data_IF_150120195509
#
_entry.id   IF_150120195509
#
_cell.length_a   1.000
_cell.length_b   1.000
_cell.length_c   1.000
_cell.angle_alpha   90.00
_cell.angle_beta   90.00
_cell.angle_gamma   90.00
#
_symmetry.space_group_name_H-M   'P 1'
#
loop_
_entity.id
_entity.type
_entity.pdbx_description
1 polymer ?
#
# COMPACT_ATOMS: atom_id res chain seq x y z
N UNK A 1 -10.62 23.15 38.48
CA UNK A 1 -10.55 22.01 37.44
C UNK A 1 -9.82 22.46 36.43
N UNK A 2 -10.30 23.15 35.26
CA UNK A 2 -10.15 23.93 34.00
C UNK A 2 -8.69 24.23 34.17
N UNK A 3 -8.09 25.14 34.75
CA UNK A 3 -6.72 25.55 35.08
C UNK A 3 -5.65 24.88 35.34
N UNK A 4 -6.10 23.85 36.24
CA UNK A 4 -5.03 22.87 36.44
C UNK A 4 -5.17 21.82 35.41
N UNK A 5 -5.90 21.34 34.64
CA UNK A 5 -5.48 20.67 33.46
C UNK A 5 -5.07 21.19 32.28
N UNK A 6 -5.15 22.68 31.93
CA UNK A 6 -4.40 23.62 31.38
C UNK A 6 -3.10 23.60 31.87
N UNK A 7 -2.69 23.54 32.93
CA UNK A 7 -1.25 23.98 33.82
C UNK A 7 -0.63 22.44 33.36
N UNK A 8 -1.24 21.18 33.59
CA UNK A 8 -0.86 19.93 33.49
C UNK A 8 -0.29 19.92 32.06
N UNK A 9 -1.15 20.31 31.06
CA UNK A 9 -1.43 19.76 29.45
C UNK A 9 0.38 20.34 29.48
N UNK A 10 -0.06 22.34 29.37
CA UNK A 10 1.67 22.43 29.17
C UNK A 10 2.94 22.61 29.72
N UNK A 11 2.54 22.06 31.33
CA UNK A 11 3.65 21.22 31.84
C UNK A 11 4.24 19.92 31.42
N UNK A 12 3.43 18.93 30.82
CA UNK A 12 3.70 17.72 29.67
C UNK A 12 4.02 18.16 28.31
N UNK A 13 3.62 19.13 27.61
CA UNK A 13 4.18 19.75 26.24
C UNK A 13 5.10 20.00 26.45
N UNK A 14 5.92 21.12 27.57
CA UNK A 14 7.22 21.70 27.78
C UNK A 14 7.81 20.92 28.03
N UNK A 15 7.63 19.79 29.01
CA UNK A 15 8.64 18.04 29.37
C UNK A 15 8.87 17.48 27.87
N UNK A 16 7.90 17.31 27.10
CA UNK A 16 7.94 16.65 25.83
C UNK A 16 9.11 17.33 25.17
N UNK A 17 9.09 18.59 24.77
CA UNK A 17 9.45 19.67 23.65
C UNK A 17 11.14 19.22 24.30
N UNK A 18 11.39 19.63 26.01
CA UNK A 18 12.72 19.52 26.45
C UNK A 18 13.32 18.48 25.80
N UNK A 19 12.58 16.76 25.94
CA UNK A 19 13.37 15.36 26.22
C UNK A 19 13.20 15.34 24.45
N UNK A 20 12.46 15.82 23.64
CA UNK A 20 12.56 15.90 21.89
C UNK A 20 13.96 16.96 21.65
N UNK A 21 14.30 17.77 22.46
CA UNK A 21 15.56 18.87 22.19
C UNK A 21 16.65 17.86 22.46
N UNK A 22 16.69 17.36 23.70
CA UNK A 22 17.78 16.55 24.30
C UNK A 22 18.17 15.38 23.39
N UNK A 23 16.97 14.61 22.36
CA UNK A 23 16.96 13.55 21.93
C UNK A 23 17.78 13.80 20.70
N UNK A 24 16.91 14.99 20.16
CA UNK A 24 17.68 14.83 18.50
C UNK A 24 18.99 16.24 18.56
N UNK A 25 19.77 16.58 19.88
CA UNK A 25 21.06 17.45 19.88
C UNK A 25 21.96 17.34 19.48
N UNK A 26 22.38 15.46 19.38
CA UNK A 26 23.22 15.08 19.02
C UNK A 26 23.05 15.05 17.50
N UNK A 27 22.41 14.10 16.85
CA UNK A 27 22.29 14.03 15.57
C UNK A 27 22.29 15.59 14.59
N UNK A 28 21.35 16.23 15.12
CA UNK A 28 21.21 18.28 14.71
C UNK A 28 22.28 18.55 14.29
N UNK A 29 23.46 18.46 15.13
CA UNK A 29 25.06 18.33 15.82
C UNK A 29 25.55 18.06 14.37
N UNK A 30 25.62 16.79 13.99
CA UNK A 30 26.52 15.80 13.89
C UNK A 30 26.50 16.66 11.47
N UNK A 31 24.36 16.95 11.49
CA UNK A 31 24.03 17.01 9.88
C UNK A 31 24.43 18.35 9.81
N UNK A 32 24.54 19.85 11.21
CA UNK A 32 24.84 21.35 10.96
C UNK A 32 26.36 20.86 10.68
N UNK A 33 27.48 19.64 11.40
CA UNK A 33 28.80 19.53 11.31
C UNK A 33 29.25 19.20 9.89
N UNK A 34 28.46 18.34 9.31
CA UNK A 34 28.86 18.10 7.69
C UNK A 34 27.91 18.92 6.41
N UNK A 35 27.43 19.87 6.90
CA UNK A 35 26.32 20.53 6.31
C UNK A 35 27.46 21.11 5.17
N UNK A 36 26.76 21.84 4.02
CA UNK A 36 27.91 22.69 2.86
C UNK A 36 26.58 23.99 3.55
N UNK A 37 27.10 25.01 3.32
CA UNK A 37 26.58 26.57 3.87
C UNK A 37 26.47 27.22 2.48
N UNK A 38 26.38 27.15 1.61
CA UNK A 38 26.04 27.43 0.09
C UNK A 38 24.43 27.34 -0.19
N UNK A 39 23.85 28.95 -0.63
CA UNK A 39 22.89 29.41 -0.46
C UNK A 39 22.08 28.03 -1.65
N UNK A 40 22.59 27.44 -2.64
CA UNK A 40 21.80 26.29 -3.24
C UNK A 40 21.82 25.18 -2.50
N UNK A 41 22.43 24.67 -1.41
CA UNK A 41 22.03 23.82 -0.90
C UNK A 41 21.22 23.58 0.38
N UNK A 42 20.66 25.16 0.51
CA UNK A 42 19.87 25.82 2.64
C UNK A 42 18.71 24.62 2.10
N UNK A 43 18.17 24.44 0.80
CA UNK A 43 17.02 23.37 0.72
C UNK A 43 17.37 22.41 1.48
N UNK A 44 17.93 21.44 0.82
CA UNK A 44 18.75 20.56 0.98
C UNK A 44 18.97 20.26 2.60
N UNK A 45 20.03 21.42 3.10
CA UNK A 45 19.96 21.14 4.68
C UNK A 45 19.07 21.34 5.53
N UNK A 46 18.13 22.03 5.27
CA UNK A 46 16.32 22.03 5.49
C UNK A 46 15.52 20.71 5.49
N UNK A 47 15.68 19.85 4.85
CA UNK A 47 15.12 18.76 4.57
C UNK A 47 15.83 17.90 5.31
N UNK A 48 17.20 17.67 5.46
CA UNK A 48 17.80 17.01 6.18
C UNK A 48 18.02 16.69 7.90
N UNK A 49 17.43 18.13 8.24
CA UNK A 49 17.58 18.26 9.56
C UNK A 49 16.12 18.13 10.21
N UNK A 50 15.14 18.51 9.07
CA UNK A 50 14.01 18.12 9.41
C UNK A 50 13.26 16.29 9.35
N UNK A 51 13.90 15.75 8.49
CA UNK A 51 14.42 14.19 8.65
C UNK A 51 14.97 13.91 10.19
N UNK A 52 15.92 14.43 10.42
CA UNK A 52 16.42 13.53 11.45
C UNK A 52 15.71 14.33 12.87
N UNK A 53 14.89 15.29 13.05
CA UNK A 53 14.02 15.44 13.82
C UNK A 53 12.95 14.57 14.26
N UNK A 54 12.60 14.72 13.25
CA UNK A 54 11.47 13.74 13.05
C UNK A 54 12.28 12.17 12.96
N UNK A 55 13.28 11.50 12.90
CA UNK A 55 13.69 10.46 13.44
C UNK A 55 13.99 10.37 14.06
N UNK A 56 14.19 11.14 15.34
CA UNK A 56 15.09 11.38 16.78
C UNK A 56 14.08 11.71 17.92
N UNK A 57 12.38 11.48 17.26
CA UNK A 57 11.61 12.02 18.31
C UNK A 57 11.61 11.06 19.95
N UNK A 58 11.52 11.57 20.58
CA UNK A 58 11.57 10.73 21.89
C UNK A 58 10.97 9.91 22.00
N UNK A 59 11.35 8.63 22.41
CA UNK A 59 10.54 7.59 22.54
C UNK A 59 9.34 7.45 21.24
N UNK A 60 9.78 7.87 19.66
CA UNK A 60 8.88 7.61 18.67
C UNK A 60 7.91 6.26 18.71
N UNK A 61 8.73 4.93 19.20
CA UNK A 61 8.58 3.72 18.76
C UNK A 61 7.36 3.54 19.65
N UNK A 62 7.58 3.81 20.72
CA UNK A 62 6.78 3.72 22.08
C UNK A 62 5.47 4.73 22.08
N UNK A 63 5.03 5.67 21.36
CA UNK A 63 4.14 6.45 20.97
C UNK A 63 3.97 5.50 20.03
N UNK A 64 4.04 4.65 18.84
CA UNK A 64 3.73 4.24 17.94
C UNK A 64 3.09 2.95 18.44
N UNK A 65 3.56 1.98 19.42
CA UNK A 65 3.34 1.06 19.94
C UNK A 65 2.24 0.97 20.43
N UNK A 66 2.20 2.51 21.65
CA UNK A 66 0.62 2.69 22.57
C UNK A 66 -0.74 3.27 21.26
N UNK A 67 -0.22 3.83 20.65
CA UNK A 67 -1.21 4.40 19.75
C UNK A 67 -1.39 2.79 18.98
N UNK A 68 -0.64 2.07 18.85
CA UNK A 68 -1.71 0.66 17.53
C UNK A 68 -1.95 -0.43 18.87
N UNK A 69 -1.99 -0.15 19.84
CA UNK A 69 -2.34 -0.84 21.52
C UNK A 69 -3.74 -0.46 21.36
N UNK A 70 -3.75 1.02 21.46
CA UNK A 70 -5.05 1.55 21.62
C UNK A 70 -5.53 1.22 20.17
N UNK A 71 -5.56 1.34 19.48
CA UNK A 71 -6.14 0.91 18.08
C UNK A 71 -7.03 -0.33 17.84
N UNK A 72 -5.99 -1.17 18.78
CA UNK A 72 -6.38 -3.07 19.00
C UNK A 72 -7.62 -3.14 19.53
N UNK A 73 -7.41 -2.18 20.75
CA UNK A 73 -8.25 -2.24 22.13
C UNK A 73 -9.55 -1.70 21.29
N UNK A 74 -9.78 -0.96 20.45
CA UNK A 74 -11.16 -0.18 19.94
C UNK A 74 -11.45 -1.30 18.84
N UNK A 75 -10.89 -2.69 18.89
CA UNK A 75 -10.93 -3.00 17.79
C UNK A 75 -11.19 -2.43 16.25
N UNK A 76 -10.13 -1.50 16.10
CA UNK A 76 -10.23 -0.39 14.78
C UNK A 76 -9.43 -1.18 13.62
N UNK A 77 -9.92 -1.78 13.10
CA UNK A 77 -9.71 -2.59 11.65
C UNK A 77 -9.08 -1.52 10.21
N UNK A 78 -9.34 -0.42 10.38
CA UNK A 78 -8.54 1.20 9.37
C UNK A 78 -7.60 1.39 10.07
N UNK A 79 -6.47 2.01 9.33
CA UNK A 79 -5.73 2.89 9.32
C UNK A 79 -6.05 4.05 8.19
N UNK A 80 -5.34 5.45 8.13
CA UNK A 80 -5.32 6.19 7.26
C UNK A 80 -6.78 6.36 6.34
N UNK A 81 -7.73 6.80 7.55
CA UNK A 81 -9.10 7.17 6.73
C UNK A 81 -9.35 5.81 5.81
N UNK A 82 -9.42 4.07 6.23
CA UNK A 82 -9.50 3.23 5.79
C UNK A 82 -8.60 2.84 4.10
N UNK A 83 -7.63 3.89 4.43
CA UNK A 83 -6.64 3.55 3.06
C UNK A 83 -5.66 2.34 3.35
N UNK A 84 -5.37 1.63 4.39
CA UNK A 84 -4.95 0.65 5.16
C UNK A 84 -6.09 -0.33 5.82
N UNK A 85 -6.68 -1.12 5.45
CA UNK A 85 -7.84 -2.26 6.53
C UNK A 85 -7.21 -3.61 6.54
N UNK A 86 -7.65 -4.17 7.89
CA UNK A 86 -7.60 -5.36 8.59
C UNK A 86 -8.83 -6.10 7.48
N UNK A 87 -8.61 -7.36 7.32
CA UNK A 87 -9.82 -8.67 6.91
C UNK A 87 -9.95 -9.02 8.12
N UNK A 88 -10.81 -10.03 8.20
CA UNK A 88 -11.20 -11.06 9.04
C UNK A 88 -9.97 -12.25 9.54
N UNK A 89 -9.26 -12.12 8.26
CA UNK A 89 -8.09 -13.16 8.44
C UNK A 89 -6.58 -12.54 9.48
N UNK A 90 -6.93 -11.17 9.37
CA UNK A 90 -5.73 -10.22 9.91
C UNK A 90 -4.41 -10.21 8.99
N UNK A 91 -5.32 -9.88 7.48
CA UNK A 91 -4.48 -9.70 6.67
C UNK A 91 -4.42 -7.91 6.76
N UNK A 92 -3.84 -6.92 5.95
CA UNK A 92 -3.81 -5.62 5.55
C UNK A 92 -4.21 -5.58 4.11
N UNK A 93 -5.13 -4.99 3.61
CA UNK A 93 -5.33 -4.64 2.11
C UNK A 93 -5.28 -3.04 1.88
N UNK A 94 -5.20 -2.97 1.28
CA UNK A 94 -5.50 -1.32 0.41
C UNK A 94 -7.07 -1.19 -0.03
N UNK A 95 -7.77 0.12 0.94
CA UNK A 95 -9.31 0.24 0.19
C UNK A 95 -9.98 1.31 -0.09
N UNK A 96 -10.52 2.01 -0.25
CA UNK A 96 -11.36 3.06 -0.59
C UNK A 96 -12.64 3.10 -0.51
N UNK A 97 -13.25 4.24 -0.57
CA UNK A 97 -14.81 3.93 -0.34
C UNK A 97 -14.90 4.06 -2.19
N UNK A 98 -15.66 3.20 -2.48
CA UNK A 98 -16.09 4.10 -4.17
C UNK A 98 -17.61 3.21 -4.09
N UNK A 99 -18.05 3.82 -5.33
CA UNK A 99 -19.77 3.53 -5.38
C UNK A 99 -19.65 2.83 -6.87
N UNK A 100 -18.70 2.05 -7.16
CA UNK A 100 -18.55 0.91 -8.25
C UNK A 100 -17.60 0.92 -8.65
N UNK A 101 -17.09 -0.25 -9.69
CA UNK A 101 -16.03 -0.22 -10.72
C UNK A 101 -15.97 1.29 -11.78
N UNK A 102 -14.31 1.35 -11.65
CA UNK A 102 -13.91 2.42 -12.78
C UNK A 102 -14.21 2.34 -14.33
N UNK A 103 -13.96 3.18 -14.60
CA UNK A 103 -14.87 2.77 -16.29
C UNK A 103 -13.54 3.00 -16.82
N UNK A 104 -12.90 1.95 -17.39
CA UNK A 104 -11.47 1.43 -18.09
C UNK A 104 -11.23 1.63 -19.47
N UNK A 105 -12.35 2.02 -20.23
CA UNK A 105 -12.21 2.04 -21.80
C UNK A 105 -10.93 3.23 -22.37
N UNK A 106 -10.82 3.61 -21.35
CA UNK A 106 -9.70 4.77 -22.74
C UNK A 106 -8.01 3.80 -21.83
N UNK A 107 -7.99 3.61 -20.77
CA UNK A 107 -6.66 2.57 -20.52
C UNK A 107 -6.54 1.23 -21.80
N UNK A 108 -8.18 0.95 -21.87
CA UNK A 108 -7.72 -0.50 -22.64
C UNK A 108 -8.07 0.10 -24.34
N UNK A 109 -8.00 1.03 -24.71
CA UNK A 109 -7.85 1.80 -26.08
C UNK A 109 -6.34 2.29 -26.42
N UNK A 110 -5.50 2.49 -25.31
CA UNK A 110 -4.41 2.53 -25.14
C UNK A 110 -3.46 1.35 -25.34
N UNK A 111 -3.73 0.40 -24.67
CA UNK A 111 -2.94 -0.92 -25.09
C UNK A 111 -3.38 -1.50 -26.42
N UNK A 112 -5.04 -1.32 -27.25
CA UNK A 112 -5.21 -1.30 -28.31
C UNK A 112 -4.48 -0.92 -29.60
N UNK A 113 -4.24 0.28 -28.98
CA UNK A 113 -3.55 1.17 -29.92
C UNK A 113 -1.46 0.70 -29.80
N UNK A 114 -1.29 0.63 -28.76
CA UNK A 114 0.05 0.06 -29.01
C UNK A 114 0.45 -1.12 -29.47
N UNK A 115 -1.16 -2.21 -29.40
CA UNK A 115 -1.28 -3.55 -30.18
C UNK A 115 -1.32 -3.32 -31.65
N UNK A 116 -1.68 -2.39 -32.17
CA UNK A 116 -1.90 -1.81 -33.75
C UNK A 116 -0.89 -1.29 -34.04
N UNK A 117 0.14 -1.12 -33.13
CA UNK A 117 1.66 -0.26 -33.89
C UNK A 117 2.47 -1.12 -33.95
N UNK A 118 2.36 -2.55 -33.00
CA UNK A 118 3.65 -3.27 -33.09
C UNK A 118 4.06 -3.67 -34.49
N UNK A 119 4.99 -4.50 -34.50
CA UNK A 119 5.57 -5.27 -35.80
C UNK A 119 4.65 -6.53 -36.15
N UNK A 120 3.67 -6.82 -37.24
CA UNK A 120 3.06 -7.75 -37.23
C UNK A 120 3.58 -9.31 -36.76
N UNK A 121 5.05 -9.28 -36.55
CA UNK A 121 5.81 -10.57 -35.91
C UNK A 121 5.78 -10.63 -34.05
N UNK A 122 5.27 -9.56 -33.93
CA UNK A 122 5.47 -9.23 -32.23
C UNK A 122 4.24 -9.54 -31.85
N UNK A 123 4.16 -10.72 -30.76
CA UNK A 123 2.88 -11.01 -30.31
C UNK A 123 2.89 -10.24 -28.71
N UNK A 124 1.26 -9.77 -28.50
CA UNK A 124 1.38 -8.76 -27.26
C UNK A 124 0.16 -9.42 -26.46
N UNK A 125 0.58 -10.06 -25.42
CA UNK A 125 -0.12 -10.54 -24.21
C UNK A 125 -0.53 -9.58 -23.02
N UNK A 126 -1.65 -9.56 -22.46
CA UNK A 126 -1.40 -8.85 -21.53
C UNK A 126 -2.02 -9.59 -20.06
N UNK A 127 -1.04 -9.31 -19.22
CA UNK A 127 -1.01 -10.13 -18.37
C UNK A 127 -1.49 -9.57 -16.73
N UNK A 128 -2.97 -10.04 -16.38
CA UNK A 128 -4.05 -9.26 -15.42
C UNK A 128 -3.09 -10.29 -13.76
N UNK A 129 -2.71 -9.04 -12.90
CA UNK A 129 -2.29 -9.99 -11.34
C UNK A 129 -3.56 -9.82 -11.00
N UNK A 130 -3.27 -10.62 -9.74
CA UNK A 130 -4.52 -10.49 -9.30
C UNK A 130 -4.35 -9.50 -7.59
N UNK A 131 -5.64 -8.99 -7.04
CA UNK A 131 -5.63 -8.19 -6.13
C UNK A 131 -5.41 -8.80 -5.10
N UNK A 132 -4.86 -8.62 -3.49
CA UNK A 132 -4.64 -9.24 -2.47
C UNK A 132 -6.10 -9.94 -1.93
N UNK A 133 -7.55 -8.86 -2.41
CA UNK A 133 -8.48 -8.85 -2.32
C UNK A 133 -8.84 -10.25 -3.03
N UNK A 134 -8.84 -11.85 -2.36
CA UNK A 134 -9.66 -12.89 -3.29
C UNK A 134 -11.06 -12.93 -3.26
N UNK A 135 -11.46 -13.26 -4.47
CA UNK A 135 -12.97 -13.38 -4.62
C UNK A 135 -13.15 -14.70 -3.95
N UNK A 136 -14.28 -14.54 -2.91
CA UNK A 136 -15.04 -16.16 -2.54
C UNK A 136 -13.53 -16.61 -1.37
N UNK A 137 -12.72 -16.22 -0.62
CA UNK A 137 -11.73 -15.84 0.35
C UNK A 137 -11.80 -14.76 1.06
N UNK A 138 -11.40 -13.51 0.75
CA UNK A 138 -11.11 -12.37 1.81
C UNK A 138 -12.76 -11.57 1.48
N UNK A 139 -12.81 -11.84 3.32
CA UNK A 139 -14.01 -10.76 4.03
C UNK A 139 -13.67 -9.85 4.89
N UNK A 140 -14.10 -9.20 4.96
CA UNK A 140 -13.95 -7.85 5.61
C UNK A 140 -14.74 -7.34 7.08
N UNK A 141 -14.41 -6.87 8.14
CA UNK A 141 -15.45 -6.81 8.90
C UNK A 141 -16.16 -5.83 8.65
N UNK A 142 -17.50 -5.69 8.83
CA UNK A 142 -18.97 -4.54 8.65
C UNK A 142 -18.31 -3.17 9.07
N UNK A 143 -18.47 -2.50 7.95
CA UNK A 143 -18.20 -0.83 7.83
C UNK A 143 -16.86 -0.85 7.28
N UNK A 144 -16.02 -1.77 7.17
CA UNK A 144 -14.84 -1.68 5.73
C UNK A 144 -15.28 -1.10 4.17
N UNK A 145 -14.75 -0.18 3.86
CA UNK A 145 -15.22 -0.02 2.16
C UNK A 145 -14.64 -1.09 1.36
N UNK A 146 -15.32 -1.81 0.20
CA UNK A 146 -14.89 -2.31 -0.84
C UNK A 146 -14.87 -1.63 -2.18
N UNK A 147 -13.04 -1.48 -2.95
CA UNK A 147 -12.89 -0.71 -3.76
C UNK A 147 -13.25 -1.05 -5.17
N UNK A 148 -14.20 -2.40 -5.36
CA UNK A 148 -14.69 -2.63 -6.56
C UNK A 148 -13.10 -2.86 -7.84
N UNK A 149 -11.87 -3.43 -6.69
CA UNK A 149 -11.06 -3.68 -8.02
C UNK A 149 -10.54 -4.78 -9.02
N UNK A 150 -11.36 -5.69 -8.21
CA UNK A 150 -11.55 -6.93 -9.13
C UNK A 150 -12.62 -6.57 -10.22
N UNK A 151 -13.79 -5.88 -9.89
CA UNK A 151 -14.74 -5.58 -11.36
C UNK A 151 -14.36 -3.95 -11.65
N UNK A 152 -13.37 -3.44 -11.63
CA UNK A 152 -12.42 -3.02 -12.33
C UNK A 152 -11.75 -3.45 -13.62
N UNK A 153 -10.84 -4.13 -12.78
CA UNK A 153 -10.49 -5.13 -13.50
C UNK A 153 -11.11 -6.09 -14.45
N UNK A 154 -11.91 -6.85 -14.50
CA UNK A 154 -13.19 -7.65 -15.44
C UNK A 154 -13.88 -6.39 -16.63
N UNK A 155 -13.94 -5.35 -15.96
CA UNK A 155 -14.04 -4.52 -17.11
C UNK A 155 -13.25 -4.05 -18.60
N UNK A 156 -11.65 -4.12 -17.89
CA UNK A 156 -10.50 -3.86 -18.33
C UNK A 156 -10.26 -5.13 -19.00
N UNK A 157 -10.75 -6.19 -18.94
CA UNK A 157 -10.11 -7.44 -19.73
C UNK A 157 -10.99 -7.85 -20.88
N UNK A 158 -12.50 -7.12 -20.04
CA UNK A 158 -13.77 -7.48 -21.26
C UNK A 158 -13.40 -6.66 -22.36
N UNK A 159 -12.72 -5.25 -22.46
CA UNK A 159 -12.78 -4.26 -23.65
C UNK A 159 -11.32 -4.79 -24.32
N UNK A 160 -10.42 -5.31 -23.52
CA UNK A 160 -9.20 -5.48 -24.19
C UNK A 160 -9.60 -6.99 -25.10
N UNK A 161 -10.39 -7.98 -24.62
CA UNK A 161 -10.94 -9.24 -25.34
C UNK A 161 -12.22 -8.90 -26.21
N UNK A 162 -13.04 -7.24 -26.14
CA UNK A 162 -13.59 -7.17 -27.69
C UNK A 162 -12.38 -6.37 -28.63
N UNK A 163 -11.62 -5.82 -28.39
CA UNK A 163 -10.33 -5.43 -29.43
C UNK A 163 -9.32 -6.60 -30.09
N UNK A 164 -9.55 -8.00 -29.34
CA UNK A 164 -9.00 -9.08 -30.11
C UNK A 164 -7.33 -9.26 -29.40
N UNK A 165 -7.37 -8.86 -28.48
CA UNK A 165 -5.90 -8.48 -27.56
C UNK A 165 -5.73 -9.84 -26.76
N UNK A 166 -4.71 -10.98 -26.42
CA UNK A 166 -4.62 -12.02 -25.93
C UNK A 166 -4.18 -11.20 -24.23
N UNK A 167 -4.73 -12.01 -23.47
CA UNK A 167 -5.05 -11.49 -21.93
C UNK A 167 -4.97 -12.92 -20.85
N UNK A 168 -4.10 -12.86 -20.08
CA UNK A 168 -4.27 -13.87 -18.96
C UNK A 168 -4.54 -13.17 -17.55
N UNK A 169 -5.44 -13.78 -17.12
CA UNK A 169 -6.07 -13.72 -15.83
C UNK A 169 -5.73 -14.61 -14.84
N UNK A 170 -4.41 -14.01 -14.30
CA UNK A 170 -4.03 -14.79 -13.19
C UNK A 170 -4.76 -14.67 -11.57
N UNK A 171 -5.81 -14.51 -11.76
CA UNK A 171 -7.17 -14.59 -10.70
C UNK A 171 -7.65 -15.47 -10.65
N UNK A 172 -7.94 -16.10 -11.59
CA UNK A 172 -8.90 -17.53 -12.15
C UNK A 172 -7.35 -18.93 -11.96
N UNK A 173 -8.49 -19.42 -11.07
CA UNK A 173 -7.33 -20.83 -10.83
C UNK A 173 -7.01 -20.45 -9.50
N UNK A 174 -6.79 -18.78 -8.76
CA UNK A 174 -5.85 -19.07 -7.75
C UNK A 174 -6.12 -19.57 -6.48
N UNK A 175 -7.49 -20.24 -6.24
CA UNK A 175 -8.08 -21.03 -5.43
C UNK A 175 -7.39 -22.23 -5.43
N UNK A 176 -7.23 -22.83 -6.42
CA UNK A 176 -7.39 -24.02 -7.50
C UNK A 176 -5.72 -24.60 -7.22
N UNK A 177 -4.85 -23.20 -7.26
CA UNK A 177 -3.43 -23.45 -7.01
C UNK A 177 -2.57 -24.53 -6.28
N UNK A 178 -3.67 -25.04 -5.45
CA UNK A 178 -2.94 -26.25 -4.41
C UNK A 178 -2.16 -25.16 -3.10
N UNK A 179 -1.82 -24.03 -3.30
CA UNK A 179 -1.27 -22.73 -1.95
C UNK A 179 -2.84 -22.85 -1.31
N UNK A 180 -2.74 -23.00 0.00
CA UNK A 180 -3.30 -22.70 0.66
C UNK A 180 -3.99 -21.19 0.70
N UNK A 181 -5.50 -20.78 1.04
CA UNK A 181 -6.00 -19.28 0.91
C UNK A 181 -5.15 -18.23 1.40
N UNK A 182 -4.51 -18.58 2.82
CA UNK A 182 -4.40 -17.59 3.70
C UNK A 182 -2.63 -17.35 3.14
N UNK A 183 -2.27 -18.43 2.43
CA UNK A 183 -0.51 -18.44 2.30
C UNK A 183 -0.44 -17.71 0.87
N UNK A 184 -1.54 -17.12 -0.05
CA UNK A 184 -1.23 -16.92 -1.35
C UNK A 184 -0.36 -15.46 -1.25
N UNK A 185 -0.59 -14.29 -0.30
CA UNK A 185 -0.25 -13.12 0.21
C UNK A 185 0.40 -12.92 1.21
N UNK A 186 1.60 -11.77 1.48
CA UNK A 186 1.83 -11.73 2.87
C UNK A 186 0.54 -11.06 3.76
N UNK A 187 0.90 -11.13 5.21
CA UNK A 187 -0.15 -10.63 5.72
C UNK A 187 0.08 -8.82 5.92
N UNK A 188 1.02 -8.30 6.06
CA UNK A 188 1.09 -6.80 6.06
C UNK A 188 1.47 -6.12 4.75
N UNK A 189 2.20 -7.05 3.91
CA UNK A 189 2.91 -6.94 2.07
C UNK A 189 1.76 -6.69 1.76
N UNK A 190 0.86 -6.04 0.47
CA UNK A 190 0.16 -6.49 -0.41
C UNK A 190 0.59 -7.46 -1.40
N UNK A 191 1.73 -7.74 -1.68
CA UNK A 191 2.08 -8.43 -2.47
C UNK A 191 1.71 -10.20 -2.53
N UNK A 192 1.95 -10.58 -3.18
CA UNK A 192 1.83 -12.26 -3.32
C UNK A 192 2.90 -12.45 -2.34
N UNK A 193 2.73 -13.79 -1.85
CA UNK A 193 3.63 -14.92 -1.63
C UNK A 193 4.91 -15.52 -2.78
N UNK A 194 6.07 -15.68 -3.21
CA UNK A 194 7.19 -16.33 -3.62
C UNK A 194 6.14 -17.39 -4.29
N UNK A 195 5.28 -18.05 -3.42
CA UNK A 195 4.95 -19.65 -4.31
C UNK A 195 3.95 -19.52 -5.04
N UNK A 196 3.18 -18.05 -4.77
CA UNK A 196 1.82 -17.28 -5.73
C UNK A 196 2.52 -17.10 -6.64
N UNK A 197 3.65 -15.91 -6.62
CA UNK A 197 4.21 -15.70 -7.80
C UNK A 197 5.05 -16.54 -8.95
N UNK A 198 5.56 -17.92 -8.45
CA UNK A 198 5.90 -19.03 -9.22
C UNK A 198 4.90 -19.54 -9.69
N UNK A 199 3.80 -19.82 -9.15
CA UNK A 199 2.42 -20.97 -9.48
C UNK A 199 1.83 -19.29 -10.95
N UNK A 200 1.50 -18.46 -10.61
CA UNK A 200 1.29 -17.38 -11.64
C UNK A 200 2.67 -17.30 -12.78
N UNK A 201 3.56 -17.13 -12.88
CA UNK A 201 4.50 -17.90 -13.53
C UNK A 201 4.42 -18.88 -14.32
N UNK A 202 4.08 -20.02 -13.83
CA UNK A 202 3.84 -21.34 -14.56
C UNK A 202 2.06 -21.08 -15.39
N UNK A 203 1.33 -19.90 -15.00
CA UNK A 203 -0.05 -20.31 -16.03
C UNK A 203 0.28 -19.26 -17.31
N UNK A 204 1.57 -18.44 -17.31
CA UNK A 204 1.63 -17.59 -17.94
C UNK A 204 2.69 -18.29 -18.67
N UNK A 205 3.64 -18.90 -18.76
CA UNK A 205 4.35 -20.05 -19.89
C UNK A 205 3.69 -21.10 -20.11
N UNK A 206 2.32 -21.45 -19.45
CA UNK A 206 2.00 -22.71 -20.22
C UNK A 206 0.83 -22.25 -21.13
N UNK A 207 0.36 -20.73 -21.05
CA UNK A 207 -0.60 -19.46 -21.94
C UNK A 207 0.60 -19.51 -23.21
N UNK A 208 1.72 -18.95 -22.91
CA UNK A 208 2.41 -18.67 -24.21
C UNK A 208 3.31 -19.60 -24.79
N UNK A 209 3.07 -21.05 -24.57
CA UNK A 209 3.44 -22.01 -24.95
C UNK A 209 2.35 -22.74 -25.69
N UNK A 210 1.10 -22.55 -25.49
CA UNK A 210 -0.16 -22.95 -26.04
C UNK A 210 -0.40 -22.07 -27.27
#
# INVERSE_FOLDING_TARGET
KKRITAFLFILVLVTFSVLNIIQSFGPIQKTLASADYHYSEAKELIHELDDDINEHVFEKFGFVEAYGYMQSLMWKNEENNFEVVKDMEGKLHYTYFATGPTDTKDLSDRVAALGAHLDPNTKLTYVMTPDKYVRGYTQFPEGIPYNYNNETADGFLANLKQDGIDTVDLREGLLESGIPAKDLFFTTDHHWKIKTAFWAFGQLVKHLDG
#
